data_IF_819993198046
#
_entry.id   IF_819993198046
#
_cell.length_a   1.000
_cell.length_b   1.000
_cell.length_c   1.000
_cell.angle_alpha   90.00
_cell.angle_beta   90.00
_cell.angle_gamma   90.00
#
_symmetry.space_group_name_H-M   'P 1'
#
loop_
_entity.id
_entity.type
_entity.pdbx_description
1 polymer ?
#
# COMPACT_ATOMS: atom_id res chain seq x y z
N UNK A 1 1.07 32.77 -37.49
CA UNK A 1 0.85 31.26 -38.11
C UNK A 1 0.22 30.59 -37.25
N UNK A 2 -1.42 30.62 -37.44
CA UNK A 2 -2.86 30.21 -38.93
C UNK A 2 -3.09 28.73 -38.67
N UNK A 3 -3.82 28.78 -37.77
CA UNK A 3 -4.92 28.16 -38.55
C UNK A 3 -5.37 27.05 -37.93
N UNK A 4 -6.35 26.00 -37.98
CA UNK A 4 -7.39 26.05 -38.72
C UNK A 4 -8.71 25.75 -37.85
N UNK A 5 -9.65 26.93 -37.76
CA UNK A 5 -11.64 26.01 -36.80
C UNK A 5 -11.82 25.21 -38.32
N UNK A 6 -12.48 24.22 -37.64
CA UNK A 6 -13.26 24.28 -39.28
C UNK A 6 -14.28 23.23 -38.41
N UNK A 7 -15.47 23.47 -38.70
CA UNK A 7 -17.11 23.52 -38.38
C UNK A 7 -17.61 22.34 -39.03
N UNK A 8 -18.56 21.85 -38.37
CA UNK A 8 -19.88 20.75 -39.15
C UNK A 8 -20.87 19.71 -38.52
N UNK A 9 -21.25 19.96 -37.68
CA UNK A 9 -22.92 20.44 -38.35
C UNK A 9 -23.53 19.32 -38.97
N UNK A 10 -24.68 19.09 -37.79
CA UNK A 10 -26.01 18.09 -38.41
C UNK A 10 -26.38 17.21 -39.14
N UNK A 11 -26.46 15.81 -38.75
CA UNK A 11 -27.87 15.51 -39.33
C UNK A 11 -28.53 15.51 -40.74
N UNK A 12 -27.71 14.49 -41.71
CA UNK A 12 -28.52 14.23 -42.00
C UNK A 12 -29.37 13.39 -42.44
N UNK A 13 -30.92 13.28 -42.45
CA UNK A 13 -31.81 12.03 -42.22
C UNK A 13 -31.54 11.73 -44.03
N UNK A 14 -32.22 9.78 -44.00
CA UNK A 14 -32.90 9.25 -45.02
C UNK A 14 -33.02 7.55 -45.19
N UNK A 15 -33.65 6.89 -44.45
CA UNK A 15 -35.02 5.93 -44.70
C UNK A 15 -34.49 4.69 -45.05
N UNK A 16 -34.80 3.91 -44.78
CA UNK A 16 -35.69 2.55 -45.21
C UNK A 16 -34.72 1.68 -46.16
N UNK A 17 -34.35 0.17 -46.11
CA UNK A 17 -35.17 -0.67 -46.78
C UNK A 17 -34.84 -1.93 -45.97
N UNK A 18 -36.25 -2.48 -46.34
CA UNK A 18 -36.43 -4.04 -45.33
C UNK A 18 -35.41 -5.11 -46.41
N UNK A 19 -34.47 -5.99 -45.74
CA UNK A 19 -33.96 -7.44 -46.65
C UNK A 19 -33.83 -8.11 -45.74
N UNK A 20 -35.36 -9.37 -45.91
CA UNK A 20 -35.23 -10.63 -44.92
C UNK A 20 -34.84 -11.27 -45.55
N UNK A 21 -33.04 -11.87 -45.44
CA UNK A 21 -32.40 -13.29 -45.58
C UNK A 21 -32.43 -13.90 -44.35
N UNK A 22 -33.57 -15.16 -44.78
CA UNK A 22 -33.12 -16.19 -43.91
C UNK A 22 -31.74 -17.44 -44.72
N UNK A 23 -30.72 -16.81 -43.41
CA UNK A 23 -29.75 -17.65 -44.02
C UNK A 23 -29.13 -18.15 -42.54
N UNK A 24 -29.49 -19.36 -42.50
CA UNK A 24 -29.03 -20.56 -41.29
C UNK A 24 -27.09 -20.10 -41.95
N UNK A 25 -26.24 -20.09 -40.35
CA UNK A 25 -25.54 -20.92 -40.71
C UNK A 25 -24.19 -20.20 -39.11
N UNK A 26 -23.55 -21.36 -38.71
CA UNK A 26 -22.67 -21.36 -37.66
C UNK A 26 -22.97 -20.60 -36.30
N UNK A 27 -22.13 -20.96 -34.89
CA UNK A 27 -22.08 -21.02 -33.98
C UNK A 27 -20.75 -19.36 -33.78
N UNK A 28 -20.64 -18.58 -33.81
CA UNK A 28 -19.22 -17.95 -32.86
C UNK A 28 -19.77 -17.47 -31.06
N UNK A 29 -19.19 -18.88 -30.64
CA UNK A 29 -19.36 -17.92 -29.03
C UNK A 29 -18.32 -17.06 -29.12
N UNK A 30 -19.03 -15.82 -28.50
CA UNK A 30 -18.27 -14.57 -28.42
C UNK A 30 -16.98 -15.18 -27.64
N UNK A 31 -15.64 -14.71 -27.80
CA UNK A 31 -14.22 -14.27 -26.96
C UNK A 31 -14.68 -12.96 -26.32
N UNK A 32 -15.51 -13.00 -24.79
CA UNK A 32 -15.49 -12.39 -24.41
C UNK A 32 -14.07 -12.01 -23.38
N UNK A 33 -13.63 -11.42 -24.28
CA UNK A 33 -12.47 -10.44 -23.80
C UNK A 33 -13.20 -9.68 -22.73
N UNK A 34 -12.83 -10.00 -21.87
CA UNK A 34 -13.16 -9.46 -20.51
C UNK A 34 -11.64 -8.18 -20.21
N UNK A 35 -11.88 -7.32 -19.99
CA UNK A 35 -10.49 -6.39 -19.92
C UNK A 35 -11.13 -6.06 -18.23
N UNK A 36 -9.54 -7.08 -17.99
CA UNK A 36 -9.45 -7.08 -16.32
C UNK A 36 -8.57 -5.86 -16.68
N UNK A 37 -9.56 -4.85 -15.06
CA UNK A 37 -9.00 -3.63 -15.32
C UNK A 37 -7.82 -3.83 -13.69
N UNK A 38 -6.61 -4.17 -14.06
CA UNK A 38 -5.46 -4.37 -13.43
C UNK A 38 -4.88 -2.99 -12.80
N UNK A 39 -6.05 -2.77 -11.74
CA UNK A 39 -5.76 -1.67 -10.77
C UNK A 39 -4.70 -1.40 -10.34
N UNK A 40 -3.73 -0.70 -11.21
CA UNK A 40 -2.11 -0.59 -10.91
C UNK A 40 -2.04 0.48 -9.40
N UNK A 41 -2.25 -0.31 -8.24
CA UNK A 41 -1.82 0.10 -7.45
C UNK A 41 -0.36 0.14 -7.31
N UNK A 42 0.45 0.88 -7.60
CA UNK A 42 1.69 1.78 -7.32
C UNK A 42 2.28 2.28 -6.01
N UNK A 43 2.82 0.63 -5.75
CA UNK A 43 2.97 0.44 -4.31
C UNK A 43 3.87 1.24 -4.33
N UNK A 44 4.02 3.21 -3.96
CA UNK A 44 5.04 4.08 -3.75
C UNK A 44 5.80 3.35 -2.69
N UNK A 45 7.34 3.38 -3.53
CA UNK A 45 8.32 3.56 -2.06
C UNK A 45 8.09 4.19 -1.21
N UNK A 46 7.02 4.00 0.14
CA UNK A 46 6.70 4.77 1.09
C UNK A 46 7.84 5.21 2.26
N UNK A 47 8.64 5.99 2.15
CA UNK A 47 9.71 6.08 3.13
C UNK A 47 9.76 5.86 4.16
N UNK A 48 9.78 4.31 3.96
CA UNK A 48 9.75 3.16 4.97
C UNK A 48 10.61 3.24 6.16
N UNK A 49 9.75 3.67 7.07
CA UNK A 49 10.52 4.12 8.10
C UNK A 49 11.48 3.28 8.96
N UNK A 50 12.83 3.21 9.86
CA UNK A 50 13.39 2.30 10.40
C UNK A 50 13.87 2.16 11.80
N UNK A 51 13.79 0.79 12.23
CA UNK A 51 13.80 0.83 14.03
C UNK A 51 14.61 -0.23 13.76
N UNK A 52 16.09 0.36 14.96
CA UNK A 52 17.18 0.01 15.22
C UNK A 52 16.84 -0.05 16.47
N UNK A 53 17.68 -1.30 16.64
CA UNK A 53 17.53 -2.00 18.06
C UNK A 53 18.47 -2.89 18.30
N UNK A 54 19.00 -3.18 19.96
CA UNK A 54 19.93 -4.35 19.97
C UNK A 54 19.26 -5.06 20.61
N UNK A 55 19.51 -6.59 20.39
CA UNK A 55 19.12 -7.91 20.62
C UNK A 55 19.25 -8.26 21.87
N UNK A 56 18.43 -9.58 22.68
CA UNK A 56 18.79 -10.30 23.41
C UNK A 56 20.76 -10.44 23.85
N UNK A 57 20.93 -10.90 22.89
CA UNK A 57 22.64 -11.18 22.81
C UNK A 57 23.40 -9.83 22.46
N UNK A 58 22.94 -9.14 22.42
CA UNK A 58 23.81 -7.55 22.48
C UNK A 58 24.11 -7.25 21.20
N UNK A 59 23.55 -7.59 20.06
CA UNK A 59 23.69 -7.36 18.09
C UNK A 59 22.76 -6.46 18.00
N UNK A 60 23.14 -5.62 17.30
CA UNK A 60 22.50 -4.54 16.76
C UNK A 60 21.72 -5.43 15.60
N UNK A 61 20.27 -4.67 15.51
CA UNK A 61 19.57 -5.17 14.27
C UNK A 61 18.58 -4.10 13.78
N UNK A 62 17.86 -4.03 12.56
CA UNK A 62 17.33 -3.32 11.99
C UNK A 62 15.83 -3.88 11.73
N UNK A 63 14.91 -3.27 12.13
CA UNK A 63 13.69 -3.51 11.65
C UNK A 63 13.00 -2.44 10.58
N UNK A 64 13.42 -2.98 9.08
CA UNK A 64 12.98 -1.96 7.87
C UNK A 64 11.94 -2.00 7.83
N UNK A 65 11.22 -0.77 7.22
CA UNK A 65 9.59 -0.45 6.53
C UNK A 65 8.59 -1.38 7.11
N UNK A 66 8.66 -1.07 8.48
CA UNK A 66 7.47 -1.62 9.68
C UNK A 66 5.65 -1.01 9.18
N UNK A 67 5.05 -2.27 8.89
CA UNK A 67 3.86 -1.50 8.71
C UNK A 67 3.12 -1.19 9.80
N UNK A 68 2.41 0.16 9.56
CA UNK A 68 1.04 0.74 10.69
C UNK A 68 0.10 -0.08 11.02
N UNK A 69 0.49 -0.38 12.47
CA UNK A 69 -0.83 -1.43 13.01
C UNK A 69 -0.24 -2.44 13.43
N UNK A 70 0.75 -2.74 12.58
CA UNK A 70 0.87 -4.13 12.80
C UNK A 70 2.00 -4.59 14.07
N UNK A 71 1.63 -5.40 14.81
CA UNK A 71 2.14 -6.04 15.87
C UNK A 71 3.61 -6.80 15.61
N UNK A 72 4.94 -6.68 15.37
CA UNK A 72 5.88 -7.33 15.45
C UNK A 72 7.02 -8.24 16.70
N UNK A 73 6.47 -9.41 16.79
CA UNK A 73 7.23 -10.30 17.69
C UNK A 73 8.44 -10.49 17.33
N UNK A 74 9.15 -9.11 18.02
CA UNK A 74 10.65 -9.47 17.99
C UNK A 74 11.30 -8.65 19.34
N UNK A 75 12.10 -9.67 19.68
CA UNK A 75 12.84 -9.10 21.29
C UNK A 75 13.90 -8.01 21.28
N UNK A 76 13.96 -6.85 22.05
CA UNK A 76 15.19 -6.05 22.11
C UNK A 76 15.35 -6.06 23.54
N UNK A 77 16.69 -5.61 23.84
CA UNK A 77 17.40 -5.48 25.20
C UNK A 77 18.16 -4.24 25.24
N UNK A 78 18.01 -2.73 25.65
CA UNK A 78 18.75 -1.71 25.74
C UNK A 78 18.58 -0.94 24.58
N UNK A 79 19.80 -0.79 23.54
CA UNK A 79 19.76 1.04 22.89
C UNK A 79 18.36 0.60 21.79
N UNK A 80 17.37 1.11 21.45
CA UNK A 80 16.48 1.05 20.30
C UNK A 80 16.14 2.57 20.23
N UNK A 81 16.07 3.13 18.45
CA UNK A 81 15.52 3.97 18.33
C UNK A 81 14.48 3.99 17.31
N UNK A 82 13.73 4.71 16.90
CA UNK A 82 12.85 4.92 16.02
C UNK A 82 13.50 6.03 14.89
N UNK A 83 14.00 5.82 13.82
CA UNK A 83 14.75 6.67 12.84
C UNK A 83 13.51 6.75 11.79
N UNK A 84 12.31 6.65 12.13
CA UNK A 84 11.28 6.98 10.55
C UNK A 84 11.26 8.07 10.22
N UNK A 85 10.86 8.51 9.10
CA UNK A 85 10.94 9.85 8.61
C UNK A 85 9.75 10.19 8.46
N UNK A 86 8.60 9.46 9.09
CA UNK A 86 7.16 9.30 8.43
C UNK A 86 6.20 10.15 10.00
N UNK A 87 6.94 10.69 10.67
CA UNK A 87 5.91 10.90 11.54
C UNK A 87 5.75 10.35 12.52
N UNK A 88 5.67 8.89 12.54
CA UNK A 88 5.01 7.86 13.54
C UNK A 88 5.94 7.19 14.61
N UNK A 89 5.01 7.06 15.48
CA UNK A 89 5.21 6.94 17.00
C UNK A 89 5.98 5.59 16.88
N UNK A 90 6.30 4.73 17.62
CA UNK A 90 7.01 3.29 17.80
C UNK A 90 6.24 2.82 19.53
N UNK A 91 5.25 2.35 19.55
CA UNK A 91 5.14 1.49 20.92
C UNK A 91 5.64 0.41 21.16
N UNK A 92 6.51 -0.21 22.13
CA UNK A 92 7.37 -0.89 22.81
C UNK A 92 6.37 -1.99 23.43
N UNK A 93 6.51 -3.10 24.07
CA UNK A 93 5.58 -4.06 24.57
C UNK A 93 6.35 -4.77 25.41
N UNK A 94 6.17 -5.10 26.51
CA UNK A 94 7.05 -5.86 27.60
C UNK A 94 6.88 -7.28 27.35
N UNK A 95 5.54 -7.65 26.64
CA UNK A 95 5.17 -9.14 26.29
C UNK A 95 5.23 -9.02 24.56
N UNK A 96 4.64 -10.72 24.26
CA UNK A 96 4.67 -11.14 23.09
C UNK A 96 3.18 -10.30 22.34
N UNK A 97 3.43 -10.22 21.12
CA UNK A 97 1.95 -9.89 20.46
C UNK A 97 1.24 -8.93 20.98
N UNK A 98 1.92 -7.96 21.47
CA UNK A 98 1.45 -6.68 21.85
C UNK A 98 1.17 -6.50 22.65
N UNK A 99 0.75 -7.50 23.71
CA UNK A 99 0.12 -7.37 24.99
C UNK A 99 -0.02 -6.72 26.40
N UNK A 100 -0.95 -5.87 26.60
CA UNK A 100 -1.28 -5.28 27.75
C UNK A 100 -0.53 -3.93 26.73
N UNK A 101 -0.25 -2.79 28.34
CA UNK A 101 0.42 -1.46 28.21
C UNK A 101 1.72 -1.43 27.67
N UNK A 102 2.00 -0.56 26.60
CA UNK A 102 3.10 0.08 26.27
C UNK A 102 4.15 -0.08 27.10
N UNK A 103 5.41 -0.51 27.13
CA UNK A 103 6.65 0.33 28.19
C UNK A 103 7.26 1.57 27.91
N UNK A 104 7.19 1.34 26.90
CA UNK A 104 8.14 3.07 25.98
C UNK A 104 6.96 3.01 24.57
N UNK A 105 7.23 4.73 24.48
CA UNK A 105 7.06 5.43 23.04
C UNK A 105 7.78 5.96 22.56
N UNK A 106 8.25 5.47 21.42
CA UNK A 106 9.59 6.29 20.60
C UNK A 106 8.95 7.09 19.36
N UNK A 107 8.77 8.60 19.66
CA UNK A 107 8.22 9.09 18.58
C UNK A 107 9.60 9.15 17.18
N UNK A 108 9.46 9.72 16.49
CA UNK A 108 10.47 10.08 15.25
C UNK A 108 11.56 10.57 15.94
N UNK A 109 13.10 9.99 15.09
CA UNK A 109 14.45 10.56 15.79
C UNK A 109 14.39 9.91 17.04
N UNK A 110 13.36 9.74 17.95
CA UNK A 110 13.72 9.26 19.38
C UNK A 110 14.42 7.72 19.71
N UNK A 111 15.42 7.78 20.49
CA UNK A 111 16.35 6.83 21.02
C UNK A 111 15.75 6.58 22.32
N UNK A 112 15.97 5.53 22.87
CA UNK A 112 15.82 5.36 24.46
C UNK A 112 16.56 3.77 24.44
N UNK A 113 17.20 3.42 25.79
CA UNK A 113 17.13 2.29 26.30
C UNK A 113 16.18 1.68 26.87
N UNK A 114 15.28 0.36 26.10
CA UNK A 114 14.25 -0.05 26.50
C UNK A 114 14.62 -1.83 26.50
N UNK A 115 13.65 -2.50 26.74
CA UNK A 115 13.55 -4.20 27.28
C UNK A 115 12.27 -4.39 26.91
N UNK A 116 11.98 -4.91 25.80
CA UNK A 116 10.87 -5.08 25.06
C UNK A 116 10.59 -6.66 24.43
N UNK A 117 9.35 -7.67 24.27
CA UNK A 117 9.43 -8.60 23.34
C UNK A 117 8.35 -8.32 22.05
N UNK A 118 7.82 -7.22 21.82
CA UNK A 118 7.26 -6.97 20.77
C UNK A 118 7.00 -5.57 20.39
N UNK A 119 6.44 -4.73 19.43
CA UNK A 119 6.62 -3.65 18.92
C UNK A 119 5.21 -3.57 17.91
N UNK A 120 4.83 -2.08 18.05
CA UNK A 120 3.71 -1.89 17.20
C UNK A 120 4.10 -0.36 16.60
N UNK A 121 3.83 0.18 15.87
CA UNK A 121 3.74 1.21 15.00
C UNK A 121 2.12 1.96 15.08
N UNK A 122 2.15 3.19 15.27
CA UNK A 122 0.94 3.77 15.19
C UNK A 122 0.21 3.75 13.70
N UNK A 123 -1.17 3.46 14.15
CA UNK A 123 -2.19 3.66 12.60
C UNK A 123 -2.20 5.09 12.27
N UNK A 124 -2.44 5.20 10.75
CA UNK A 124 -3.06 6.76 10.53
C UNK A 124 -4.66 6.39 10.99
#
# INVERSE_FOLDING_TARGET
>A
MNSLVRTGDRDGVRVRVRGRVRGRATAAVALALGAVLASGVAAGAADLGMILYTTPHGKKATLSQPLPGHCYTLAGSGSTANLSLVGKTAHFYAKPRCAGAPVADLGPGKRRDVRFQSLRLDAD
#
